data_IF_460273005222
#
_entry.id   IF_460273005222
#
_cell.length_a   1.000
_cell.length_b   1.000
_cell.length_c   1.000
_cell.angle_alpha   90.00
_cell.angle_beta   90.00
_cell.angle_gamma   90.00
#
_symmetry.space_group_name_H-M   'P 1'
#
loop_
_entity.id
_entity.type
_entity.pdbx_description
1 polymer ?
#
# COMPACT_ATOMS: atom_id res chain seq x y z
N UNK A 1 3.52 -18.11 -2.29
CA UNK A 1 3.23 -17.47 -3.68
C UNK A 1 2.39 -17.25 -3.63
N UNK A 2 0.81 -17.97 -3.03
CA UNK A 2 -0.51 -17.22 -3.26
C UNK A 2 -0.53 -16.28 -2.47
N UNK A 3 -0.35 -16.50 -1.00
CA UNK A 3 -0.39 -15.76 0.60
C UNK A 3 0.92 -14.63 0.18
N UNK A 4 1.63 -14.57 -0.31
CA UNK A 4 2.94 -13.81 -0.81
C UNK A 4 2.43 -12.45 -1.60
N UNK A 5 1.39 -12.96 -2.76
CA UNK A 5 0.87 -12.44 -3.78
C UNK A 5 0.10 -11.33 -2.94
N UNK A 6 -1.03 -11.94 -2.29
CA UNK A 6 -2.03 -11.16 -1.16
C UNK A 6 -1.15 -10.75 -0.77
N UNK A 7 -0.39 -10.44 0.29
CA UNK A 7 0.64 -9.49 1.09
C UNK A 7 1.57 -8.18 0.53
N UNK A 8 2.69 -8.86 -0.25
CA UNK A 8 3.41 -8.00 -0.73
C UNK A 8 2.56 -7.40 -1.80
N UNK A 9 2.22 -8.40 -2.97
CA UNK A 9 1.50 -7.97 -4.50
C UNK A 9 0.61 -6.90 -4.29
N UNK A 10 -0.39 -7.08 -3.92
CA UNK A 10 -2.24 -6.59 -3.32
C UNK A 10 -2.14 -5.62 -2.29
N UNK A 11 -1.18 -5.96 -1.12
CA UNK A 11 -1.69 -4.88 -0.28
C UNK A 11 0.02 -3.98 -0.20
N UNK A 12 1.08 -4.09 0.08
CA UNK A 12 2.25 -3.47 0.09
C UNK A 12 2.62 -2.84 -0.96
N UNK A 13 2.41 -3.18 -2.46
CA UNK A 13 2.63 -2.43 -3.49
C UNK A 13 2.08 -1.51 -3.46
N UNK A 14 0.46 -1.86 -3.32
CA UNK A 14 -0.66 -0.61 -3.48
C UNK A 14 -0.47 -0.05 -2.44
N UNK A 15 0.08 -0.16 -1.28
CA UNK A 15 0.01 1.04 -0.30
C UNK A 15 1.60 1.92 -0.54
N UNK A 16 2.72 1.06 -0.86
CA UNK A 16 3.44 1.94 -1.22
C UNK A 16 3.42 3.02 -2.52
N UNK A 17 2.59 2.43 -3.50
CA UNK A 17 1.91 3.66 -4.47
C UNK A 17 1.09 4.54 -3.64
N UNK A 18 0.68 4.06 -2.69
CA UNK A 18 -0.29 5.48 -1.83
C UNK A 18 0.50 6.23 -1.64
N UNK A 19 1.61 5.79 -0.99
CA UNK A 19 2.80 6.88 -0.05
C UNK A 19 3.64 7.18 -0.99
N UNK A 20 4.02 6.54 -2.06
CA UNK A 20 5.32 7.46 -2.84
C UNK A 20 4.40 8.20 -3.70
N UNK A 21 2.90 8.33 -4.17
CA UNK A 21 2.26 9.46 -4.68
C UNK A 21 2.10 10.56 -3.53
N UNK A 22 1.81 10.35 -2.65
CA UNK A 22 2.23 11.62 -1.75
C UNK A 22 3.05 12.38 -1.85
N UNK A 23 4.53 11.30 -1.11
CA UNK A 23 5.77 12.36 -1.34
C UNK A 23 5.55 12.89 -2.40
N UNK A 24 5.91 12.24 -3.57
CA UNK A 24 5.64 13.26 -4.72
C UNK A 24 4.99 14.48 -5.29
N UNK A 25 4.02 14.36 -4.36
CA UNK A 25 3.33 15.73 -4.44
C UNK A 25 3.67 16.37 -3.23
N UNK A 26 4.40 16.49 -2.36
CA UNK A 26 4.82 17.11 -0.86
C UNK A 26 6.32 17.29 -0.70
N UNK A 27 7.04 16.49 -1.40
CA UNK A 27 8.75 16.23 -0.65
C UNK A 27 9.27 17.28 -1.35
N UNK A 28 9.89 18.49 -0.63
CA UNK A 28 10.65 19.52 -0.95
C UNK A 28 11.50 19.35 -1.90
N UNK A 29 12.35 18.68 -1.46
CA UNK A 29 13.57 17.92 -2.16
C UNK A 29 12.96 17.50 -3.62
N UNK A 30 13.08 18.22 -4.75
CA UNK A 30 13.00 18.03 -5.93
C UNK A 30 13.68 16.18 -6.66
N UNK A 31 14.57 16.16 -6.26
CA UNK A 31 15.01 14.94 -6.10
C UNK A 31 14.45 13.75 -5.65
N UNK A 32 13.65 13.72 -4.80
CA UNK A 32 12.72 12.79 -3.91
C UNK A 32 11.57 12.64 -4.70
N UNK A 33 11.26 13.99 -5.13
CA UNK A 33 9.94 14.06 -5.71
C UNK A 33 10.40 13.19 -7.07
N UNK A 34 11.07 13.08 -7.78
CA UNK A 34 11.20 12.75 -9.35
C UNK A 34 11.23 10.80 -8.79
N UNK A 35 11.84 10.29 -7.65
CA UNK A 35 12.23 9.52 -7.46
C UNK A 35 11.09 8.62 -6.68
N UNK A 36 10.07 9.67 -6.25
CA UNK A 36 8.46 8.90 -5.96
C UNK A 36 7.72 8.53 -6.93
N UNK A 37 8.04 9.88 -7.78
CA UNK A 37 7.07 9.56 -9.16
C UNK A 37 7.52 8.27 -10.01
N UNK A 38 8.35 7.97 -9.89
CA UNK A 38 8.88 6.77 -10.45
C UNK A 38 8.55 5.03 -9.64
N UNK A 39 8.82 5.47 -8.60
CA UNK A 39 8.74 4.68 -7.20
C UNK A 39 6.47 4.13 -7.42
N UNK A 40 6.30 5.08 -7.52
CA UNK A 40 4.66 5.51 -7.49
C UNK A 40 4.08 4.74 -8.70
N UNK A 41 4.80 5.18 -10.23
CA UNK A 41 4.58 4.11 -11.29
C UNK A 41 4.69 2.90 -11.52
N UNK A 42 5.87 2.48 -10.80
CA UNK A 42 6.36 0.90 -10.71
C UNK A 42 5.23 -0.07 -9.52
N UNK A 43 5.03 0.97 -8.43
CA UNK A 43 4.21 0.25 -7.47
C UNK A 43 2.64 -0.16 -7.85
N UNK A 44 2.27 0.59 -8.60
CA UNK A 44 1.25 1.04 -9.26
C UNK A 44 0.85 -0.58 -10.24
N UNK A 45 2.04 -0.81 -11.01
CA UNK A 45 2.02 -1.93 -12.41
C UNK A 45 2.47 -2.92 -11.18
N UNK A 46 2.70 -3.10 -10.39
CA UNK A 46 3.29 -3.98 -9.48
C UNK A 46 1.97 -4.33 -8.64
N UNK A 47 1.23 -3.43 -8.07
CA UNK A 47 0.11 -3.95 -7.40
C UNK A 47 -0.74 -4.28 -8.76
N UNK A 48 -1.09 -3.56 -9.91
CA UNK A 48 -2.04 -4.05 -11.05
C UNK A 48 -1.72 -5.47 -11.21
N UNK A 49 -0.48 -5.60 -11.57
CA UNK A 49 0.09 -7.19 -11.88
C UNK A 49 -0.50 -8.59 -11.17
N UNK A 50 -0.24 -7.95 -9.45
CA UNK A 50 -0.57 -8.82 -8.43
C UNK A 50 -2.34 -8.90 -8.01
N UNK A 51 -2.56 -8.51 -8.20
CA UNK A 51 -4.71 -8.20 -8.73
C UNK A 51 -4.70 -9.14 -9.94
N UNK A 52 -4.15 -9.19 -10.73
CA UNK A 52 -4.68 -9.93 -11.67
C UNK A 52 -4.02 -11.40 -11.82
N UNK A 53 -2.85 -11.80 -10.80
CA UNK A 53 -2.78 -12.91 -10.60
C UNK A 53 -3.24 -13.45 -9.57
N UNK A 54 -4.03 -12.52 -8.59
CA UNK A 54 -5.24 -12.86 -7.39
C UNK A 54 -6.32 -13.71 -7.99
N UNK A 55 -6.83 -12.91 -8.88
CA UNK A 55 -8.43 -13.22 -9.80
C UNK A 55 -7.73 -14.34 -10.30
N UNK A 56 -6.57 -14.42 -11.10
CA UNK A 56 -6.65 -15.61 -11.68
C UNK A 56 -6.12 -17.18 -11.05
N UNK A 57 -5.18 -17.00 -9.98
CA UNK A 57 -5.55 -17.75 -8.71
C UNK A 57 -7.05 -18.40 -7.69
N UNK A 58 -7.58 -17.41 -7.51
CA UNK A 58 -8.88 -17.43 -6.79
C UNK A 58 -10.07 -18.24 -7.21
N UNK A 59 -9.53 -18.30 -8.56
CA UNK A 59 -11.13 -18.92 -9.82
C UNK A 59 -10.42 -20.27 -9.55
N UNK A 60 -9.40 -20.66 -9.31
CA UNK A 60 -9.01 -21.91 -9.11
C UNK A 60 -8.82 -22.82 -8.03
N UNK A 61 -9.54 -21.58 -6.66
CA UNK A 61 -9.51 -22.22 -5.38
C UNK A 61 -10.68 -22.30 -4.55
N UNK A 62 -10.62 -23.06 -3.72
CA UNK A 62 -12.11 -23.78 -3.00
C UNK A 62 -12.66 -22.14 -2.20
N UNK A 63 -13.88 -22.19 -1.38
CA UNK A 63 -14.07 -20.82 -0.37
C UNK A 63 -13.34 -21.08 0.31
N UNK A 64 -12.61 -22.06 1.04
CA UNK A 64 -11.97 -21.56 2.49
C UNK A 64 -10.54 -21.37 2.13
N UNK A 65 -9.49 -21.72 0.97
CA UNK A 65 -8.56 -20.93 1.13
C UNK A 65 -8.96 -19.49 0.27
N UNK A 66 -10.06 -19.04 -0.64
CA UNK A 66 -10.30 -17.38 -0.57
C UNK A 66 -10.44 -16.83 0.62
N UNK A 67 -11.45 -17.40 1.34
CA UNK A 67 -11.35 -16.81 2.49
C UNK A 67 -9.84 -16.52 3.33
N UNK A 68 -9.14 -17.48 3.34
CA UNK A 68 -7.74 -17.43 3.50
C UNK A 68 -7.09 -16.55 3.35
N UNK A 69 -6.88 -16.21 1.91
CA UNK A 69 -6.14 -15.32 1.65
C UNK A 69 -6.77 -13.90 1.53
N UNK A 70 -8.42 -13.41 1.32
CA UNK A 70 -8.66 -12.31 2.00
C UNK A 70 -8.56 -12.12 3.32
N UNK A 71 -8.70 -12.66 4.43
CA UNK A 71 -8.31 -12.83 5.74
C UNK A 71 -6.55 -11.80 6.01
N UNK A 72 -5.42 -12.68 4.97
CA UNK A 72 -4.56 -12.00 4.91
C UNK A 72 -4.21 -11.06 4.34
N UNK A 73 -4.68 -10.29 3.19
CA UNK A 73 -4.78 -9.07 3.04
C UNK A 73 -5.29 -8.11 3.96
N UNK A 74 -6.24 -8.18 4.75
CA UNK A 74 -6.86 -7.73 5.80
C UNK A 74 -6.34 -7.16 6.87
N UNK A 75 -5.36 -8.47 7.07
CA UNK A 75 -3.98 -8.69 8.34
C UNK A 75 -3.38 -7.36 7.99
N UNK A 76 -2.82 -7.47 6.57
CA UNK A 76 -2.11 -6.79 6.25
C UNK A 76 -1.47 -5.13 5.80
N UNK A 77 -3.05 -5.18 5.58
CA UNK A 77 -3.54 -3.70 5.84
C UNK A 77 -3.98 -3.01 7.16
N UNK A 78 -4.24 -3.59 8.35
CA UNK A 78 -4.35 -3.23 9.62
C UNK A 78 -2.91 -3.10 10.27
N UNK A 79 -2.00 -4.28 9.64
CA UNK A 79 -0.49 -3.76 9.89
C UNK A 79 -0.10 -2.78 9.29
N UNK A 80 -0.40 -1.96 8.60
CA UNK A 80 0.09 -0.68 7.94
C UNK A 80 -0.29 0.53 9.11
N UNK A 81 -1.81 0.18 9.20
CA UNK A 81 -2.33 1.10 9.71
C UNK A 81 -2.13 1.54 11.02
N UNK A 82 -1.62 0.13 11.68
CA UNK A 82 -1.15 0.60 13.03
C UNK A 82 0.30 0.83 12.75
N UNK A 83 1.27 0.52 12.07
CA UNK A 83 2.60 0.84 11.63
C UNK A 83 2.41 2.94 11.36
N UNK A 84 1.36 3.39 11.03
CA UNK A 84 1.39 4.46 10.60
C UNK A 84 0.98 5.71 11.69
N UNK A 85 0.55 4.83 13.21
CA UNK A 85 0.63 5.37 13.98
C UNK A 85 1.88 5.96 14.99
N UNK A 86 2.93 6.28 14.18
CA UNK A 86 4.02 6.86 14.86
C UNK A 86 4.82 8.10 14.26
N UNK A 87 4.85 9.27 15.58
CA UNK A 87 5.52 10.33 15.22
C UNK A 87 6.44 10.52 14.05
N UNK A 88 6.47 11.51 13.15
CA UNK A 88 7.31 11.86 12.15
C UNK A 88 8.35 13.28 12.14
N UNK A 89 9.16 13.22 12.24
CA UNK A 89 10.22 14.75 12.74
C UNK A 89 9.80 15.27 11.67
N UNK A 90 9.58 16.52 11.35
CA UNK A 90 9.52 18.14 10.46
C UNK A 90 10.36 17.19 9.13
N UNK A 91 11.16 17.54 9.23
CA UNK A 91 12.51 17.49 8.80
C UNK A 91 12.27 16.84 7.57
N UNK A 92 11.97 15.56 7.63
CA UNK A 92 11.23 14.17 7.06
C UNK A 92 9.87 14.55 5.87
N UNK A 93 9.08 15.00 7.07
CA UNK A 93 7.63 15.53 6.45
C UNK A 93 7.67 16.45 5.39
N UNK A 94 9.02 17.61 5.22
CA UNK A 94 9.02 18.62 4.43
C UNK A 94 10.16 18.48 3.26
N UNK A 95 11.08 17.96 4.05
CA UNK A 95 12.02 17.54 2.81
C UNK A 95 11.67 16.34 1.78
N UNK A 96 11.58 15.18 2.45
CA UNK A 96 10.85 13.78 1.96
C UNK A 96 9.78 13.27 1.55
N UNK A 97 8.34 14.76 1.91
CA UNK A 97 7.08 14.23 1.80
C UNK A 97 6.25 13.31 2.42
N UNK A 98 7.06 12.85 3.76
CA UNK A 98 6.46 11.84 4.52
C UNK A 98 5.28 12.39 4.96
N UNK A 99 4.14 11.52 4.89
CA UNK A 99 3.00 12.33 5.65
C UNK A 99 2.67 12.54 7.00
N UNK A 100 2.00 13.48 7.16
CA UNK A 100 2.53 13.46 9.28
C UNK A 100 1.74 12.58 9.60
N UNK A 101 1.56 12.16 10.69
CA UNK A 101 1.16 10.98 11.97
C UNK A 101 -0.53 10.87 11.48
N UNK A 102 -0.94 12.29 11.13
CA UNK A 102 -2.50 12.23 10.87
C UNK A 102 -2.73 11.86 9.66
N UNK A 103 -2.63 12.57 8.83
CA UNK A 103 -2.00 12.11 7.40
C UNK A 103 -2.20 10.67 7.05
N UNK A 104 -1.03 10.05 7.70
CA UNK A 104 -0.72 8.79 7.55
C UNK A 104 -2.19 7.95 8.22
N UNK A 105 -2.76 8.21 8.77
CA UNK A 105 -3.61 7.13 9.69
C UNK A 105 -4.57 7.54 8.94
N UNK A 106 -4.94 8.43 8.07
CA UNK A 106 -6.30 8.96 7.18
C UNK A 106 -5.83 8.15 5.87
N UNK A 107 -4.97 7.93 5.38
CA UNK A 107 -4.51 7.31 4.00
C UNK A 107 -4.47 5.98 4.68
N UNK A 108 -3.83 5.49 5.46
CA UNK A 108 -3.72 4.01 5.86
C UNK A 108 -5.60 3.37 6.33
N UNK A 109 -6.51 4.23 6.80
CA UNK A 109 -7.60 4.13 7.29
C UNK A 109 -8.40 3.92 5.70
N UNK A 110 -8.36 4.68 4.72
CA UNK A 110 -9.36 4.58 3.48
C UNK A 110 -8.59 3.69 2.63
N UNK A 111 -7.14 3.54 2.50
CA UNK A 111 -6.80 2.38 1.91
C UNK A 111 -7.29 1.02 2.76
N UNK A 112 -7.35 0.47 4.27
CA UNK A 112 -7.83 -0.40 4.28
C UNK A 112 -9.67 -0.52 4.30
N UNK A 113 -10.34 0.37 4.49
CA UNK A 113 -11.84 0.54 4.07
C UNK A 113 -11.86 -0.31 2.60
N UNK A 114 -10.89 0.84 1.38
CA UNK A 114 -11.21 0.27 0.05
C UNK A 114 -11.12 -1.29 -0.52
N UNK A 115 -9.62 -1.90 0.51
CA UNK A 115 -9.56 -3.11 0.45
C UNK A 115 -10.55 -3.97 1.23
N UNK A 116 -12.11 -4.16 1.93
CA UNK A 116 -12.77 -4.64 2.67
C UNK A 116 -13.98 -4.84 1.66
N UNK A 117 -13.60 -3.96 0.51
CA UNK A 117 -15.01 -4.01 -0.76
C UNK A 117 -14.48 -4.71 -2.22
N UNK A 118 -12.97 -5.04 -1.98
CA UNK A 118 -12.45 -5.99 -2.90
C UNK A 118 -12.87 -7.51 -3.11
#
# INVERSE_FOLDING_TARGET
>A
MARENAVEGCVREAYGALIATFQAAHARDPKVRRAMQVIAADETRHAALAWRIASWVESKLDEKARRALAAARRKAARELLLSADKPVDLELIEDLGLPSREVALRLSRAFSEGLAGC
#
